data_IF_223876210541
#
_entry.id   IF_223876210541
#
_cell.length_a   1.000
_cell.length_b   1.000
_cell.length_c   1.000
_cell.angle_alpha   90.00
_cell.angle_beta   90.00
_cell.angle_gamma   90.00
#
_symmetry.space_group_name_H-M   'P 1'
#
loop_
_entity.id
_entity.type
_entity.pdbx_description
1 polymer ?
#
# COMPACT_ATOMS: atom_id res chain seq x y z
N UNK A 1 11.94 1.66 9.74
CA UNK A 1 10.77 2.13 9.08
C UNK A 1 10.02 2.84 10.58
N UNK A 2 9.54 3.88 10.77
CA UNK A 2 8.55 4.50 12.03
C UNK A 2 7.50 3.69 12.11
N UNK A 3 7.01 3.05 10.85
CA UNK A 3 5.64 2.44 10.57
C UNK A 3 5.68 0.97 10.68
N UNK A 4 7.29 0.36 11.51
CA UNK A 4 7.49 -1.27 11.31
C UNK A 4 6.15 -1.97 12.00
N UNK A 5 5.84 -1.06 13.15
CA UNK A 5 4.54 -1.94 13.58
C UNK A 5 3.34 -2.95 13.01
N UNK A 6 2.85 -2.01 11.82
CA UNK A 6 1.74 -1.81 10.75
C UNK A 6 2.36 -2.46 9.98
N UNK A 7 3.31 -2.95 9.43
CA UNK A 7 3.53 -3.88 7.89
C UNK A 7 3.12 -5.29 8.32
N UNK A 8 3.55 -6.07 8.70
CA UNK A 8 2.57 -7.40 8.87
C UNK A 8 1.24 -7.40 9.09
N UNK A 9 0.57 -6.12 9.77
CA UNK A 9 -0.80 -6.17 9.12
C UNK A 9 -1.51 -5.95 8.26
N UNK A 10 -0.54 -4.85 7.36
CA UNK A 10 -0.71 -4.40 6.24
C UNK A 10 -0.68 -5.13 4.73
N UNK A 11 0.27 -6.29 5.22
CA UNK A 11 0.71 -7.39 4.48
C UNK A 11 -0.28 -8.48 4.41
N UNK A 12 -0.78 -8.75 5.91
CA UNK A 12 -1.33 -9.68 5.80
C UNK A 12 -3.20 -9.45 5.12
N UNK A 13 -3.63 -7.90 5.08
CA UNK A 13 -4.61 -7.41 4.52
C UNK A 13 -4.33 -7.36 3.06
N UNK A 14 -3.17 -7.61 2.43
CA UNK A 14 -3.25 -7.20 1.05
C UNK A 14 -2.96 -8.64 0.30
N UNK A 15 -2.24 -9.50 1.49
CA UNK A 15 -2.28 -11.01 1.02
C UNK A 15 -4.04 -11.81 0.73
N UNK A 16 -4.85 -11.22 1.85
CA UNK A 16 -6.12 -11.51 1.20
C UNK A 16 -7.10 -10.92 0.02
N UNK A 17 -6.13 -10.02 -0.62
CA UNK A 17 -6.54 -9.17 -1.91
C UNK A 17 -5.92 -9.24 -3.04
N UNK A 18 -4.85 -10.16 -2.81
CA UNK A 18 -3.82 -10.50 -3.45
C UNK A 18 -4.04 -10.63 -5.43
N UNK A 19 -5.36 -10.91 -5.31
CA UNK A 19 -6.07 -11.32 -7.01
C UNK A 19 -6.19 -10.11 -7.43
N UNK A 20 -6.91 -9.35 -6.35
CA UNK A 20 -7.57 -7.76 -7.05
C UNK A 20 -6.22 -6.78 -7.18
N UNK A 21 -5.02 -6.89 -6.27
CA UNK A 21 -4.28 -5.90 -6.41
C UNK A 21 -3.42 -6.43 -7.54
N UNK A 22 -3.01 -7.30 -8.37
CA UNK A 22 -2.30 -7.78 -9.56
C UNK A 22 -3.47 -7.36 -10.71
N UNK A 23 -5.01 -7.75 -10.54
CA UNK A 23 -5.85 -7.48 -11.39
C UNK A 23 -5.26 -5.73 -11.80
N UNK A 24 -5.51 -5.24 -10.79
CA UNK A 24 -5.56 -3.45 -10.48
C UNK A 24 -4.45 -2.84 -11.01
N UNK A 25 -3.36 -3.79 -10.91
CA UNK A 25 -1.83 -3.22 -10.95
C UNK A 25 -1.52 -3.57 -12.72
N UNK A 26 -2.52 -4.29 -13.35
CA UNK A 26 -2.88 -4.80 -14.52
C UNK A 26 -3.42 -3.34 -15.41
N UNK A 27 -4.38 -3.18 -14.83
CA UNK A 27 -5.41 -1.68 -15.16
C UNK A 27 -4.79 -0.60 -15.06
N UNK A 28 -4.05 -0.56 -14.33
CA UNK A 28 -3.37 1.02 -13.60
C UNK A 28 -2.22 1.35 -14.90
N UNK A 29 -1.52 -0.12 -14.95
CA UNK A 29 -0.26 0.06 -15.96
C UNK A 29 -0.26 0.37 -17.45
N UNK A 30 -2.32 0.01 -17.61
CA UNK A 30 -2.90 0.29 -18.69
C UNK A 30 -3.11 1.62 -19.24
N UNK A 31 -3.71 1.75 -18.79
CA UNK A 31 -4.09 3.81 -18.10
C UNK A 31 -3.27 4.38 -18.13
N UNK A 32 -1.51 4.34 -17.43
CA UNK A 32 -0.67 5.15 -17.98
C UNK A 32 -0.50 6.75 -16.95
N UNK A 33 0.04 7.40 -17.54
CA UNK A 33 -0.25 9.13 -16.99
C UNK A 33 0.36 9.33 -16.01
N UNK A 34 1.01 8.73 -15.11
CA UNK A 34 1.60 8.41 -14.03
C UNK A 34 2.85 8.65 -13.58
N UNK A 35 3.89 9.54 -12.74
CA UNK A 35 5.12 9.59 -13.20
C UNK A 35 5.95 8.68 -11.90
N UNK A 36 5.30 7.97 -11.18
CA UNK A 36 5.35 6.97 -10.22
C UNK A 36 4.21 5.90 -10.08
N UNK A 37 4.65 4.63 -11.22
CA UNK A 37 3.59 3.67 -10.79
C UNK A 37 3.81 3.12 -9.44
N UNK A 38 4.53 2.87 -8.81
CA UNK A 38 4.37 1.83 -7.61
C UNK A 38 3.96 2.66 -6.81
N UNK A 39 4.25 4.17 -6.58
CA UNK A 39 3.77 4.92 -5.33
C UNK A 39 2.40 4.80 -5.46
N UNK A 40 1.43 5.13 -7.04
CA UNK A 40 0.19 5.41 -7.29
C UNK A 40 -0.37 3.61 -6.93
N UNK A 41 0.38 2.60 -7.73
CA UNK A 41 -0.34 1.36 -6.73
C UNK A 41 -0.15 1.83 -6.06
N UNK A 42 0.23 2.02 -4.59
CA UNK A 42 1.14 1.43 -3.58
C UNK A 42 -0.35 2.47 -2.60
N UNK A 43 -0.51 3.55 -2.90
CA UNK A 43 -1.03 4.76 -2.59
C UNK A 43 -3.39 3.95 -2.29
N UNK A 44 -3.41 3.35 -3.69
CA UNK A 44 -4.78 3.02 -4.06
C UNK A 44 -4.61 1.93 -3.18
N UNK A 45 -4.34 1.10 -3.33
CA UNK A 45 -4.36 -0.19 -2.35
C UNK A 45 -4.30 -0.17 -1.33
N UNK A 46 -3.76 0.69 -0.73
CA UNK A 46 -3.57 0.86 0.90
C UNK A 46 -4.82 1.65 1.27
N UNK A 47 -5.49 2.76 0.05
CA UNK A 47 -6.44 3.59 0.57
C UNK A 47 -7.99 2.26 0.11
N UNK A 48 -7.90 1.57 -0.93
CA UNK A 48 -9.25 0.29 -0.92
C UNK A 48 -9.12 -0.38 0.02
N UNK A 49 -8.08 -0.92 0.27
CA UNK A 49 -8.16 -2.19 1.18
C UNK A 49 -8.45 -1.53 2.94
N UNK A 50 -7.00 -0.79 3.05
CA UNK A 50 -7.25 -0.70 4.64
C UNK A 50 -7.80 0.74 5.07
N UNK A 51 -8.75 1.57 4.20
CA UNK A 51 -9.34 3.08 4.70
C UNK A 51 -8.56 3.96 4.68
N UNK A 52 -9.53 5.51 4.36
CA UNK A 52 -8.72 6.84 4.93
C UNK A 52 -8.96 6.80 6.50
N UNK A 53 -9.93 6.06 6.88
CA UNK A 53 -10.00 6.50 8.48
C UNK A 53 -8.58 5.52 9.21
N UNK A 54 -7.96 4.13 8.48
CA UNK A 54 -7.03 3.84 9.24
C UNK A 54 -5.36 4.58 9.13
N UNK A 55 -5.62 5.27 7.73
CA UNK A 55 -4.33 5.78 7.39
C UNK A 55 -3.99 7.18 8.26
N UNK A 56 -5.19 7.98 8.70
CA UNK A 56 -5.41 9.21 9.44
C UNK A 56 -5.24 8.83 10.72
N UNK A 57 -5.58 7.57 11.01
CA UNK A 57 -4.92 6.75 12.70
C UNK A 57 -3.35 6.78 12.35
N UNK A 58 -3.00 6.28 11.52
CA UNK A 58 -1.69 6.59 11.28
C UNK A 58 -0.69 7.48 11.95
N UNK A 59 -1.14 9.04 11.06
CA UNK A 59 -0.47 10.01 11.47
C UNK A 59 -0.78 10.38 13.27
N UNK A 60 -2.29 10.39 13.59
CA UNK A 60 -1.94 10.88 15.09
C UNK A 60 -1.49 9.97 16.00
N UNK A 61 -1.32 8.47 15.63
CA UNK A 61 -0.50 7.21 16.72
C UNK A 61 0.98 7.58 16.33
N UNK A 62 1.20 7.70 15.39
CA UNK A 62 2.91 7.92 15.16
C UNK A 62 3.60 9.23 14.89
N UNK A 63 2.88 10.18 14.82
CA UNK A 63 3.47 11.58 14.47
C UNK A 63 3.89 10.84 12.26
N UNK A 64 3.61 10.30 11.62
CA UNK A 64 4.12 9.67 10.69
C UNK A 64 3.87 11.14 9.62
N UNK A 65 4.90 10.96 8.73
CA UNK A 65 4.60 11.58 7.20
C UNK A 65 3.92 10.81 6.09
N UNK A 66 3.84 11.36 4.93
CA UNK A 66 3.47 10.58 3.49
C UNK A 66 4.57 9.90 3.21
N UNK A 67 5.80 10.12 3.34
CA UNK A 67 6.54 9.64 3.09
C UNK A 67 7.32 8.43 3.74
N UNK A 68 6.26 7.97 5.11
CA UNK A 68 6.77 7.13 5.92
C UNK A 68 5.75 6.07 5.51
N UNK A 69 4.26 6.81 5.34
CA UNK A 69 3.03 5.87 5.08
C UNK A 69 3.58 5.19 3.32
N UNK A 70 3.85 5.47 2.71
CA UNK A 70 4.59 5.37 1.03
C UNK A 70 5.58 4.58 1.32
N UNK A 71 6.50 4.40 2.05
CA UNK A 71 7.63 3.15 2.56
C UNK A 71 6.85 1.83 2.67
N UNK A 72 5.77 2.37 3.82
CA UNK A 72 5.12 1.08 4.55
C UNK A 72 3.95 0.27 3.27
N UNK A 73 3.51 0.82 2.35
CA UNK A 73 2.63 0.92 1.58
C UNK A 73 3.23 -0.01 0.60
N UNK A 74 4.38 0.56 -0.18
CA UNK A 74 5.29 0.25 -1.46
C UNK A 74 5.98 -0.89 -0.35
N UNK A 75 6.59 -1.59 0.38
CA UNK A 75 7.07 -2.55 1.39
C UNK A 75 6.36 -3.59 1.34
N UNK A 76 4.87 -3.07 1.70
CA UNK A 76 3.51 -4.32 2.05
C UNK A 76 3.48 -4.77 0.48
N UNK A 77 2.97 -4.16 -0.77
CA UNK A 77 3.15 -4.15 -2.08
C UNK A 77 4.34 -5.31 -2.06
N UNK A 78 5.62 -5.28 -2.04
CA UNK A 78 6.74 -6.01 -2.24
C UNK A 78 6.20 -7.12 -2.09
N UNK A 79 6.15 -7.42 -0.58
CA UNK A 79 6.51 -8.25 0.29
C UNK A 79 5.15 -9.14 -0.44
N UNK A 80 4.18 -8.94 -0.96
CA UNK A 80 2.89 -9.83 -1.69
C UNK A 80 3.65 -10.03 -2.73
N UNK A 81 4.31 -9.22 -3.61
CA UNK A 81 4.50 -9.63 -5.17
C UNK A 81 5.55 -10.78 -5.02
N UNK A 82 6.54 -10.65 -4.29
CA UNK A 82 7.85 -11.12 -3.86
C UNK A 82 7.66 -12.92 -3.53
N UNK A 83 6.69 -13.11 -3.49
CA UNK A 83 6.24 -14.62 -2.84
C UNK A 83 5.30 -15.44 -4.05
N UNK A 84 5.19 -14.80 -4.94
CA UNK A 84 4.45 -15.07 -6.19
C UNK A 84 5.27 -16.14 -7.13
#
# INVERSE_FOLDING_TARGET
MKLAPELDRVVAQYRLHRDAIERYADDLQRQGGYDDFETRLAWDCLVAIMGTNYICGLYDRYGCTDAHITTLAKRALQQVREQG
#
